data_IF_535560086165
#
_entry.id   IF_535560086165
#
_cell.length_a   1.000
_cell.length_b   1.000
_cell.length_c   1.000
_cell.angle_alpha   90.00
_cell.angle_beta   90.00
_cell.angle_gamma   90.00
#
_symmetry.space_group_name_H-M   'P 1'
#
loop_
_entity.id
_entity.type
_entity.pdbx_description
1 polymer ?
#
# COMPACT_ATOMS: atom_id res chain seq x y z
N UNK A 1 8.46 -29.58 -10.42
CA UNK A 1 8.53 -28.42 -10.47
C UNK A 1 7.69 -27.68 -9.75
N UNK A 2 7.11 -27.93 -8.98
CA UNK A 2 6.12 -27.06 -7.31
C UNK A 2 7.31 -26.80 -6.35
N UNK A 3 8.27 -27.92 -5.96
CA UNK A 3 8.52 -27.96 -4.56
C UNK A 3 9.30 -26.79 -4.09
N UNK A 4 9.98 -26.05 -5.56
CA UNK A 4 11.15 -24.99 -5.10
C UNK A 4 10.08 -23.85 -5.72
N UNK A 5 9.13 -23.39 -5.71
CA UNK A 5 8.52 -22.03 -5.74
C UNK A 5 7.47 -21.86 -4.54
N UNK A 6 7.09 -23.16 -4.14
CA UNK A 6 6.67 -23.15 -2.75
C UNK A 6 7.37 -22.74 -1.35
N UNK A 7 9.27 -22.91 -1.65
CA UNK A 7 9.83 -22.51 -0.73
C UNK A 7 10.47 -21.10 -1.08
N UNK A 8 10.40 -20.53 -2.47
CA UNK A 8 10.81 -19.42 -2.41
C UNK A 8 9.80 -18.22 -1.80
N UNK A 9 7.99 -18.79 -2.71
CA UNK A 9 7.01 -18.19 -1.92
C UNK A 9 7.63 -18.05 -0.26
N UNK A 10 7.77 -18.64 0.33
CA UNK A 10 7.71 -19.39 1.95
C UNK A 10 8.62 -17.88 2.62
N UNK A 11 9.53 -18.29 1.93
CA UNK A 11 11.17 -17.18 2.19
C UNK A 11 10.31 -16.20 1.85
N UNK A 12 9.89 -15.72 0.83
CA UNK A 12 9.64 -13.91 0.64
C UNK A 12 8.54 -13.35 1.61
N UNK A 13 7.56 -14.45 1.94
CA UNK A 13 6.80 -14.15 3.36
C UNK A 13 7.18 -13.93 3.90
N UNK A 14 7.97 -14.60 4.96
CA UNK A 14 8.82 -14.21 5.56
C UNK A 14 9.86 -13.43 5.65
N UNK A 15 10.30 -13.22 5.20
CA UNK A 15 10.97 -11.93 4.84
C UNK A 15 10.72 -10.56 4.97
N UNK A 16 9.07 -10.90 4.12
CA UNK A 16 8.22 -9.86 4.41
C UNK A 16 8.00 -9.31 5.71
N UNK A 17 7.77 -10.56 6.22
CA UNK A 17 7.28 -10.20 7.87
C UNK A 17 7.79 -9.84 9.02
N UNK A 18 9.30 -10.22 8.38
CA UNK A 18 10.64 -9.98 9.36
C UNK A 18 10.79 -8.19 8.91
N UNK A 19 10.69 -7.94 7.64
CA UNK A 19 10.68 -6.56 7.11
C UNK A 19 9.92 -5.77 8.29
N UNK A 20 8.44 -5.88 7.83
CA UNK A 20 7.23 -5.01 8.27
C UNK A 20 7.43 -4.77 9.89
N UNK A 21 7.81 -5.99 10.76
CA UNK A 21 7.67 -6.08 12.11
C UNK A 21 9.01 -5.29 12.84
N UNK A 22 10.20 -5.01 11.75
CA UNK A 22 11.41 -4.30 11.91
C UNK A 22 11.24 -2.88 11.22
N UNK A 23 10.16 -2.45 10.67
CA UNK A 23 9.81 -0.98 10.53
C UNK A 23 10.31 -0.29 11.61
N UNK A 24 11.01 1.01 11.60
CA UNK A 24 11.24 2.06 12.83
C UNK A 24 12.14 1.68 13.59
N UNK A 25 12.87 0.45 13.20
CA UNK A 25 14.27 -0.06 13.67
C UNK A 25 15.56 -0.35 12.63
N UNK A 26 16.87 -0.02 13.15
CA UNK A 26 18.01 -0.21 12.70
C UNK A 26 17.87 -2.04 12.23
N UNK A 27 17.57 -2.52 12.42
CA UNK A 27 16.95 -3.96 11.96
C UNK A 27 16.31 -4.33 10.87
N UNK A 28 16.09 -3.37 10.32
CA UNK A 28 15.22 -2.91 9.12
C UNK A 28 16.18 -3.08 7.54
N UNK A 29 16.91 -2.69 8.03
CA UNK A 29 17.88 -2.47 6.71
C UNK A 29 18.30 -3.90 6.23
N UNK A 30 18.58 -4.76 7.40
CA UNK A 30 19.14 -6.17 7.24
C UNK A 30 17.97 -7.23 6.40
N UNK A 31 16.76 -6.80 7.03
CA UNK A 31 16.01 -7.23 5.96
C UNK A 31 15.02 -7.16 4.77
N UNK A 32 15.37 -5.89 4.79
CA UNK A 32 15.41 -4.80 3.20
C UNK A 32 16.74 -5.56 2.86
N UNK A 33 17.68 -5.77 2.87
CA UNK A 33 18.86 -6.33 2.37
C UNK A 33 18.11 -7.66 1.58
N UNK A 34 17.98 -8.45 2.31
CA UNK A 34 17.71 -9.90 2.50
C UNK A 34 16.53 -9.87 1.59
N UNK A 35 15.39 -8.85 1.91
CA UNK A 35 13.87 -8.99 0.78
C UNK A 35 14.77 -8.77 -1.15
N UNK A 36 15.47 -7.61 -0.87
CA UNK A 36 15.57 -7.30 -2.13
C UNK A 36 16.75 -8.54 -2.91
N UNK A 37 17.43 -9.21 -2.18
CA UNK A 37 18.21 -10.03 -3.10
C UNK A 37 17.17 -11.29 -3.24
N UNK A 38 16.07 -11.80 -2.11
CA UNK A 38 15.30 -12.47 -2.61
C UNK A 38 14.72 -12.37 -3.91
N UNK A 39 14.40 -11.10 -4.32
CA UNK A 39 13.53 -10.32 -5.11
C UNK A 39 14.44 -10.41 -6.52
N UNK A 40 15.54 -9.98 -6.09
CA UNK A 40 16.63 -9.88 -7.28
C UNK A 40 17.00 -11.33 -8.01
N UNK A 41 16.92 -12.74 -6.90
CA UNK A 41 17.20 -13.82 -7.64
C UNK A 41 16.09 -14.30 -8.00
N UNK A 42 14.98 -14.03 -7.97
CA UNK A 42 13.52 -14.76 -8.37
C UNK A 42 13.54 -13.85 -10.06
N UNK A 43 14.00 -12.40 -9.74
CA UNK A 43 13.92 -12.34 -11.55
C UNK A 43 15.23 -13.21 -12.26
N UNK A 44 16.33 -13.32 -11.60
CA UNK A 44 17.07 -14.22 -12.52
C UNK A 44 16.43 -15.21 -12.91
N UNK A 45 15.72 -16.26 -11.95
CA UNK A 45 15.93 -17.72 -11.86
C UNK A 45 14.51 -18.02 -12.84
N UNK A 46 13.54 -17.17 -12.83
CA UNK A 46 11.92 -17.60 -13.86
C UNK A 46 11.33 -16.78 -13.54
N UNK A 47 10.52 -16.36 -14.56
CA UNK A 47 9.45 -15.61 -14.88
C UNK A 47 8.53 -16.16 -14.21
N UNK A 48 8.12 -17.41 -14.66
CA UNK A 48 6.77 -18.12 -14.21
C UNK A 48 6.79 -17.75 -12.68
N UNK A 49 7.16 -17.58 -11.97
CA UNK A 49 6.87 -17.37 -10.56
C UNK A 49 6.20 -16.35 -9.71
N UNK A 50 6.38 -15.14 -10.77
CA UNK A 50 6.00 -13.79 -9.96
C UNK A 50 4.25 -13.93 -9.31
N UNK A 51 3.56 -14.60 -9.86
CA UNK A 51 2.08 -15.05 -8.88
C UNK A 51 2.24 -15.24 -7.63
N UNK A 52 3.11 -15.94 -7.11
CA UNK A 52 3.28 -16.74 -5.67
C UNK A 52 4.32 -15.90 -5.15
N UNK A 53 4.94 -15.24 -5.58
CA UNK A 53 5.65 -14.31 -4.91
C UNK A 53 4.92 -12.92 -4.23
N UNK A 54 4.53 -12.27 -6.16
CA UNK A 54 3.06 -11.38 -5.29
C UNK A 54 2.36 -11.45 -4.33
N UNK A 55 1.38 -12.98 -4.44
CA UNK A 55 0.62 -13.18 -3.21
C UNK A 55 1.63 -13.82 -2.05
N UNK A 56 2.19 -13.75 -1.95
CA UNK A 56 3.19 -13.97 -0.39
C UNK A 56 3.48 -12.96 0.40
N UNK A 57 4.00 -12.00 -0.74
CA UNK A 57 4.39 -10.77 -0.25
C UNK A 57 3.16 -9.94 -0.02
N UNK A 58 2.32 -10.14 -0.68
CA UNK A 58 0.92 -8.95 -0.70
C UNK A 58 0.06 -9.78 1.05
N UNK A 59 -0.10 -11.10 0.90
CA UNK A 59 -0.48 -11.94 2.14
C UNK A 59 0.22 -11.31 3.24
N UNK A 60 1.59 -11.70 3.32
CA UNK A 60 2.57 -11.39 4.88
C UNK A 60 2.30 -9.78 5.13
N UNK A 61 2.15 -8.97 3.99
CA UNK A 61 2.21 -7.16 4.25
C UNK A 61 0.31 -7.34 4.84
N UNK A 62 -0.57 -7.93 4.28
CA UNK A 62 -1.91 -7.51 5.11
C UNK A 62 -2.12 -8.53 6.31
N UNK A 63 -1.22 -9.81 6.78
CA UNK A 63 -1.30 -10.64 7.74
C UNK A 63 -0.63 -9.61 9.24
N UNK A 64 0.27 -8.56 8.38
CA UNK A 64 1.19 -8.25 9.62
C UNK A 64 0.71 -7.02 10.25
N UNK A 65 -0.11 -6.20 9.29
CA UNK A 65 -0.94 -5.02 9.39
C UNK A 65 -2.07 -5.58 10.49
N UNK A 66 -2.84 -6.56 10.37
CA UNK A 66 -3.48 -7.24 10.77
C UNK A 66 -3.30 -7.59 12.42
N UNK A 67 -2.43 -8.11 12.27
CA UNK A 67 -2.00 -9.13 13.73
C UNK A 67 -0.56 -8.36 14.33
N UNK A 68 -0.05 -7.04 13.83
CA UNK A 68 0.70 -6.78 14.47
C UNK A 68 1.03 -5.37 15.76
N UNK A 69 0.69 -5.49 16.89
CA UNK A 69 0.47 -4.77 17.74
C UNK A 69 0.87 -3.28 17.48
N UNK A 70 2.01 -2.83 17.12
CA UNK A 70 2.12 -1.56 16.69
C UNK A 70 1.73 -0.80 15.83
N UNK A 71 1.37 -1.96 14.13
CA UNK A 71 0.55 -1.43 13.01
C UNK A 71 -0.66 -1.07 13.65
N UNK A 72 -1.15 -2.24 14.14
CA UNK A 72 -2.81 -2.41 14.86
C UNK A 72 -3.13 -0.92 15.32
N UNK A 73 -2.33 -0.53 16.00
CA UNK A 73 -2.87 0.72 16.97
C UNK A 73 -2.48 1.75 15.82
N UNK A 74 -1.81 1.82 14.74
CA UNK A 74 -1.60 2.83 14.37
C UNK A 74 -2.99 3.18 12.99
N UNK A 75 -2.92 1.91 12.80
CA UNK A 75 -4.48 1.57 11.95
C UNK A 75 -5.80 2.36 12.76
N UNK A 76 -6.20 1.69 14.38
CA UNK A 76 -6.96 2.48 14.87
C UNK A 76 -6.72 4.06 15.02
N UNK A 77 -5.65 4.28 15.12
CA UNK A 77 -5.36 5.97 15.54
C UNK A 77 -5.85 7.06 14.16
N UNK A 78 -5.44 6.31 12.69
CA UNK A 78 -6.38 6.77 11.49
C UNK A 78 -7.67 6.64 11.66
N UNK A 79 -8.20 5.74 12.28
CA UNK A 79 -9.46 5.45 11.77
C UNK A 79 -10.06 6.80 12.75
N UNK A 80 -9.83 6.90 14.00
CA UNK A 80 -9.80 7.94 15.32
C UNK A 80 -9.91 9.22 14.95
N UNK A 81 -8.71 9.61 13.81
CA UNK A 81 -8.48 11.07 12.77
C UNK A 81 -9.28 11.06 11.68
N UNK A 82 -9.54 9.85 11.14
CA UNK A 82 -10.45 10.56 10.40
C UNK A 82 -11.52 11.67 10.30
N UNK A 83 -11.50 12.38 8.68
CA UNK A 83 -12.59 13.63 8.70
C UNK A 83 -12.46 14.59 10.63
N UNK A 84 -11.18 14.74 10.74
CA UNK A 84 -11.29 15.92 11.42
C UNK A 84 -10.23 17.21 10.85
N UNK A 85 -9.85 16.68 9.72
CA UNK A 85 -9.07 17.66 8.89
C UNK A 85 -9.21 17.57 7.70
N UNK A 86 -10.29 18.36 7.34
CA UNK A 86 -10.48 18.67 5.46
C UNK A 86 -9.41 19.05 4.59
N UNK A 87 -8.73 19.48 4.94
CA UNK A 87 -7.46 19.74 4.40
C UNK A 87 -6.28 18.65 4.16
N UNK A 88 -6.04 17.66 5.24
CA UNK A 88 -5.27 16.47 5.45
C UNK A 88 -5.84 15.59 4.95
N UNK A 89 -7.11 15.36 4.81
CA UNK A 89 -7.56 14.60 4.03
C UNK A 89 -7.85 14.70 2.76
N UNK A 90 -8.01 15.57 2.24
CA UNK A 90 -7.71 16.06 0.52
C UNK A 90 -6.24 16.00 0.52
N UNK A 91 -5.29 16.04 0.80
CA UNK A 91 -4.15 16.01 0.17
C UNK A 91 -3.39 14.36 0.26
N UNK A 92 -4.46 13.60 1.09
CA UNK A 92 -4.06 12.35 1.02
C UNK A 92 -4.83 11.53 0.14
N UNK A 93 -5.97 12.04 0.38
CA UNK A 93 -6.59 11.51 -0.89
C UNK A 93 -6.62 11.85 -2.32
N UNK A 94 -5.81 12.88 -2.45
CA UNK A 94 -5.04 13.64 -4.19
C UNK A 94 -4.15 12.53 -3.89
N UNK A 95 -2.86 12.41 -3.14
CA UNK A 95 -1.83 11.36 -3.26
C UNK A 95 -2.16 9.98 -3.51
N UNK A 96 -3.52 9.49 -2.96
CA UNK A 96 -4.33 8.06 -3.40
C UNK A 96 -4.43 8.18 -4.49
N UNK A 97 -5.24 9.06 -5.23
CA UNK A 97 -6.13 9.36 -6.74
C UNK A 97 -4.19 9.25 -7.44
N UNK A 98 -3.71 10.10 -7.27
CA UNK A 98 -2.12 10.12 -8.45
C UNK A 98 -2.01 8.90 -8.12
N UNK A 99 -1.53 8.07 -6.86
CA UNK A 99 -0.57 6.96 -7.16
C UNK A 99 -1.47 5.85 -7.85
N UNK A 100 -2.90 5.67 -7.68
CA UNK A 100 -4.15 4.67 -8.27
C UNK A 100 -3.51 5.15 -10.20
N UNK A 101 -3.93 6.65 -10.30
CA UNK A 101 -3.69 6.31 -12.09
C UNK A 101 -2.44 6.32 -12.24
N UNK A 102 -1.27 6.38 -11.64
CA UNK A 102 0.12 6.08 -11.87
C UNK A 102 0.36 4.26 -12.10
N UNK A 103 -0.30 3.73 -10.93
CA UNK A 103 -0.80 2.63 -10.83
C UNK A 103 -0.99 1.70 -12.48
N UNK A 104 -2.73 2.40 -12.86
CA UNK A 104 -3.09 2.35 -13.99
C UNK A 104 -2.06 2.34 -15.20
N UNK A 105 -1.71 3.87 -15.44
CA UNK A 105 -0.51 3.98 -16.55
C UNK A 105 0.19 2.81 -16.48
N UNK A 106 0.54 2.31 -15.77
CA UNK A 106 1.96 1.83 -15.68
C UNK A 106 1.61 0.34 -16.03
N UNK A 107 0.20 -0.20 -15.51
CA UNK A 107 -0.19 -1.58 -15.93
C UNK A 107 -0.64 -1.60 -17.46
N UNK A 108 -1.22 -0.78 -17.66
CA UNK A 108 -1.46 -0.55 -19.21
C UNK A 108 -0.26 0.12 -20.22
N UNK A 109 0.34 0.97 -20.01
CA UNK A 109 2.23 1.08 -20.86
C UNK A 109 3.29 -0.23 -21.03
N UNK A 110 2.98 -0.94 -19.72
CA UNK A 110 4.63 -1.44 -19.34
C UNK A 110 3.86 -3.18 -19.18
N UNK A 111 2.69 -3.28 -19.47
CA UNK A 111 2.00 -4.49 -18.85
C UNK A 111 2.14 -4.95 -17.26
N UNK A 112 2.07 -5.77 -16.70
CA UNK A 112 1.57 -6.31 -15.47
C UNK A 112 2.72 -6.60 -14.67
N UNK A 113 3.72 -7.37 -15.42
CA UNK A 113 5.09 -7.92 -15.15
C UNK A 113 6.02 -6.44 -14.51
N UNK A 114 6.34 -5.77 -15.21
CA UNK A 114 7.17 -4.50 -15.15
C UNK A 114 6.11 -3.80 -14.33
N UNK A 115 5.24 -3.48 -14.37
CA UNK A 115 3.89 -2.71 -13.37
C UNK A 115 4.47 -3.00 -11.78
N UNK A 116 4.96 -4.29 -11.46
CA UNK A 116 4.74 -5.33 -10.31
C UNK A 116 6.34 -4.66 -9.96
N UNK A 117 7.12 -4.61 -10.68
CA UNK A 117 8.63 -4.44 -9.96
C UNK A 117 8.92 -2.43 -9.24
N UNK A 118 8.18 -2.08 -10.18
CA UNK A 118 8.19 -0.81 -10.36
C UNK A 118 6.87 -0.03 -8.92
N UNK A 119 6.01 -0.93 -8.65
CA UNK A 119 5.32 -0.60 -7.44
C UNK A 119 5.79 -1.23 -6.31
N UNK A 120 6.86 -2.04 -6.38
CA UNK A 120 7.37 -3.41 -5.01
C UNK A 120 8.94 -1.96 -5.20
N UNK A 121 9.26 -1.28 -5.97
CA UNK A 121 10.59 -0.50 -5.95
C UNK A 121 10.05 0.73 -5.39
N UNK A 122 9.11 1.06 -5.59
CA UNK A 122 7.89 2.31 -4.91
C UNK A 122 8.12 1.62 -3.77
N UNK A 123 7.19 1.01 -3.35
CA UNK A 123 6.45 0.69 -2.15
C UNK A 123 8.15 0.38 -0.80
N UNK A 124 8.84 -0.35 -1.38
CA UNK A 124 10.27 -0.40 -0.70
C UNK A 124 11.05 0.91 -0.59
N UNK A 125 10.38 1.46 -1.60
CA UNK A 125 11.45 3.04 -1.52
C UNK A 125 10.95 3.72 -0.67
N UNK A 126 9.41 3.93 -0.45
CA UNK A 126 9.08 5.11 0.70
C UNK A 126 8.91 4.52 1.70
N UNK A 127 8.80 2.84 2.01
CA UNK A 127 8.87 2.35 3.67
C UNK A 127 10.51 2.76 3.86
N UNK A 128 11.63 2.83 3.44
CA UNK A 128 12.96 3.56 3.66
C UNK A 128 13.05 4.54 3.61
N UNK A 129 12.72 5.29 2.72
CA UNK A 129 12.48 7.05 3.44
C UNK A 129 11.73 7.30 4.65
N UNK A 130 10.41 6.57 4.84
CA UNK A 130 9.95 6.95 5.97
C UNK A 130 10.63 6.16 7.25
N UNK A 131 11.13 5.20 6.92
CA UNK A 131 11.98 4.72 7.82
C UNK A 131 13.55 5.54 8.42
N UNK A 132 14.47 5.89 7.59
CA UNK A 132 14.86 6.90 7.70
C UNK A 132 14.54 8.48 8.12
N UNK A 133 13.38 9.08 7.67
CA UNK A 133 12.95 9.97 8.35
C UNK A 133 12.60 9.63 9.85
N UNK A 134 12.18 8.88 10.03
CA UNK A 134 12.03 8.79 11.81
C UNK A 134 12.92 8.48 12.53
N UNK A 135 14.34 7.72 11.84
CA UNK A 135 15.45 7.62 12.41
C UNK A 135 16.58 8.61 12.68
N UNK A 136 16.22 9.39 11.25
CA UNK A 136 17.27 10.67 11.16
C UNK A 136 17.23 11.57 11.77
N UNK A 137 15.56 11.82 12.43
CA UNK A 137 14.81 13.24 12.56
C UNK A 137 14.70 14.58 11.71
N UNK A 138 15.36 14.13 10.36
CA UNK A 138 15.57 14.78 9.39
C UNK A 138 14.18 15.84 8.92
N UNK A 139 14.26 17.39 9.35
CA UNK A 139 12.75 17.95 9.43
C UNK A 139 12.06 18.11 8.35
N UNK A 140 13.14 17.75 7.29
CA UNK A 140 12.47 18.44 5.51
C UNK A 140 11.65 16.85 5.24
N UNK A 141 12.14 15.77 5.46
CA UNK A 141 11.53 14.96 5.11
C UNK A 141 10.79 14.11 5.83
N UNK A 142 10.83 14.34 7.29
CA UNK A 142 9.82 14.31 8.39
C UNK A 142 8.70 15.10 7.69
N UNK A 143 9.21 16.76 7.76
CA UNK A 143 7.74 16.90 7.08
C UNK A 143 6.66 16.62 5.91
N UNK A 144 7.67 16.22 4.80
CA UNK A 144 6.59 15.53 3.83
C UNK A 144 5.51 14.52 3.88
N UNK A 145 6.89 13.54 4.53
CA UNK A 145 5.79 11.82 4.97
C UNK A 145 4.80 12.79 6.20
N UNK A 146 4.97 13.39 6.98
CA UNK A 146 3.91 13.77 7.97
C UNK A 146 2.31 14.65 7.08
N UNK A 147 3.20 15.57 6.47
CA UNK A 147 2.05 16.15 5.26
C UNK A 147 0.98 14.99 4.37
N UNK A 148 1.50 13.97 4.54
CA UNK A 148 0.87 12.87 3.83
C UNK A 148 0.13 11.71 4.41
N UNK A 149 0.30 12.35 5.63
CA UNK A 149 -0.37 10.92 6.95
C UNK A 149 -1.32 12.19 8.36
N UNK A 150 -2.33 11.49 8.71
CA UNK A 150 -2.31 12.08 9.89
C UNK A 150 -2.01 12.67 10.88
N UNK A 151 -2.03 13.57 11.76
CA UNK A 151 -1.41 13.91 13.14
C UNK A 151 -1.28 12.81 13.97
N UNK A 152 0.14 12.70 14.42
CA UNK A 152 0.07 11.91 15.25
C UNK A 152 -0.26 10.44 15.04
N UNK A 153 -0.12 9.59 13.88
CA UNK A 153 -0.70 8.31 13.05
C UNK A 153 0.81 8.11 12.23
N UNK A 154 1.03 6.58 12.73
CA UNK A 154 2.32 6.07 12.74
C UNK A 154 2.82 6.19 11.03
N UNK A 155 3.71 7.33 10.50
CA UNK A 155 3.94 6.85 9.01
C UNK A 155 3.72 5.62 8.29
N UNK A 156 3.24 5.99 7.03
CA UNK A 156 3.52 5.01 6.09
C UNK A 156 2.60 3.48 6.56
N UNK A 157 1.57 3.32 6.89
CA UNK A 157 0.81 2.44 6.86
C UNK A 157 -0.16 2.67 6.02
N UNK A 158 -0.80 4.09 5.59
CA UNK A 158 -1.42 3.53 4.36
C UNK A 158 -1.23 3.74 2.93
N UNK A 159 0.06 3.79 2.61
CA UNK A 159 1.12 3.65 1.44
C UNK A 159 1.20 1.77 1.65
N UNK A 160 1.48 0.97 2.63
CA UNK A 160 1.67 0.25 3.09
C UNK A 160 0.38 -0.93 2.85
N UNK A 161 -0.65 -0.50 2.96
CA UNK A 161 -1.71 -0.89 2.83
C UNK A 161 -2.33 -0.70 1.33
N UNK A 162 -2.18 0.21 0.41
CA UNK A 162 -2.70 0.45 -0.72
C UNK A 162 -1.92 -0.49 -1.49
N UNK A 163 0.07 -0.34 -1.47
CA UNK A 163 0.53 -1.27 -2.21
C UNK A 163 0.14 -3.13 -1.77
N UNK A 164 0.10 -3.48 -0.62
CA UNK A 164 -0.27 -4.33 -0.45
C UNK A 164 -1.26 -5.16 -1.33
N UNK A 165 -2.64 -4.53 -1.17
CA UNK A 165 -4.12 -4.75 -2.08
C UNK A 165 -3.65 -4.95 -3.06
N UNK A 166 -2.58 -3.66 -3.74
CA UNK A 166 -2.74 -3.44 -5.29
C UNK A 166 -1.95 -4.63 -5.92
N UNK A 167 -0.75 -5.38 -5.01
CA UNK A 167 -0.06 -6.17 -5.10
C UNK A 167 -0.89 -7.80 -5.53
N UNK A 168 -1.81 -7.72 -4.28
CA UNK A 168 -2.66 -8.92 -3.98
C UNK A 168 -3.22 -8.75 -5.25
N UNK A 169 -3.97 -7.85 -5.78
CA UNK A 169 -4.80 -7.76 -6.87
C UNK A 169 -4.32 -8.25 -8.26
N UNK A 170 -3.02 -7.70 -8.52
CA UNK A 170 -2.24 -8.28 -9.31
C UNK A 170 -1.77 -9.50 -9.27
N UNK A 171 -1.93 -10.46 -7.93
CA UNK A 171 -1.46 -11.86 -8.05
C UNK A 171 -2.45 -12.35 -8.08
N UNK A 172 -3.89 -11.97 -8.39
CA UNK A 172 -5.24 -12.92 -9.09
C UNK A 172 -5.73 -13.05 -9.95
N UNK A 173 -5.57 -11.03 -10.57
CA UNK A 173 -5.67 -11.10 -11.76
C UNK A 173 -4.61 -11.32 -12.96
N UNK A 174 -5.05 -11.96 -14.15
CA UNK A 174 -3.87 -11.90 -14.94
C UNK A 174 -4.76 -10.50 -16.27
N UNK A 175 -5.64 -10.40 -16.60
CA UNK A 175 -6.27 -9.69 -17.33
C UNK A 175 -6.43 -7.91 -17.05
N UNK A 176 -5.85 -7.29 -17.85
CA UNK A 176 -5.58 -6.10 -17.41
C UNK A 176 -6.69 -5.19 -17.14
N UNK A 177 -8.00 -5.03 -17.96
CA UNK A 177 -8.98 -4.55 -17.59
C UNK A 177 -9.39 -4.89 -16.58
N UNK A 178 -9.50 -6.09 -15.86
CA UNK A 178 -10.36 -6.37 -14.69
C UNK A 178 -9.31 -5.84 -13.47
N UNK A 179 -8.02 -5.74 -13.83
CA UNK A 179 -6.98 -5.31 -13.21
C UNK A 179 -7.11 -3.92 -12.59
N UNK A 180 -7.56 -3.17 -13.96
CA UNK A 180 -7.97 -1.54 -13.83
C UNK A 180 -9.11 -1.19 -13.15
N UNK A 181 -10.27 -2.14 -13.61
CA UNK A 181 -11.46 -2.43 -13.00
C UNK A 181 -11.33 -2.00 -10.90
N UNK A 182 -10.53 -3.16 -10.85
CA UNK A 182 -10.02 -3.41 -9.24
C UNK A 182 -9.37 -2.09 -8.69
N UNK A 183 -8.36 -1.68 -9.03
CA UNK A 183 -7.01 -0.69 -9.34
C UNK A 183 -8.20 0.82 -9.07
N UNK A 184 -9.23 0.81 -10.04
CA UNK A 184 -9.93 1.92 -10.06
C UNK A 184 -10.59 2.10 -9.03
N UNK A 185 -11.90 1.22 -8.69
CA UNK A 185 -12.44 0.98 -7.43
C UNK A 185 -12.21 0.88 -6.19
N UNK A 186 -11.09 0.35 -6.15
CA UNK A 186 -10.21 0.27 -4.73
C UNK A 186 -9.33 1.73 -4.22
N UNK A 187 -8.45 2.27 -5.63
CA UNK A 187 -7.93 2.91 -5.05
C UNK A 187 -8.24 4.77 -5.54
N UNK A 188 -8.40 4.65 -6.46
CA UNK A 188 -9.06 6.07 -7.10
C UNK A 188 -10.75 6.15 -6.52
N UNK A 189 -11.46 5.03 -6.77
CA UNK A 189 -12.97 5.17 -6.11
C UNK A 189 -12.79 6.20 -4.68
N UNK A 190 -12.22 5.12 -4.33
CA UNK A 190 -12.32 5.81 -2.58
C UNK A 190 -11.82 6.50 -1.92
N UNK A 191 -10.22 7.07 -2.71
CA UNK A 191 -10.25 8.74 -2.84
C UNK A 191 -11.38 9.86 -3.81
N UNK A 192 -12.03 9.25 -4.09
CA UNK A 192 -12.91 10.45 -5.25
C UNK A 192 -14.04 9.99 -3.90
N UNK A 193 -14.74 9.26 -3.86
CA UNK A 193 -15.78 9.23 -2.89
C UNK A 193 -15.64 10.39 -1.76
N UNK A 194 -14.36 10.17 -0.74
CA UNK A 194 -13.54 11.06 0.19
C UNK A 194 -13.32 12.36 -0.31
N UNK A 195 -13.25 12.70 -1.33
CA UNK A 195 -13.22 14.27 -2.08
C UNK A 195 -14.61 14.66 -2.26
N UNK A 196 -15.16 13.92 -2.76
CA UNK A 196 -16.50 14.35 -3.33
C UNK A 196 -17.50 14.14 -1.84
N UNK A 197 -17.41 13.44 -0.91
CA UNK A 197 -17.88 13.41 -0.12
C UNK A 197 -17.91 14.44 1.32
N UNK A 198 -16.71 15.21 0.93
CA UNK A 198 -16.09 16.15 1.75
C UNK A 198 -16.56 17.61 1.49
N UNK A 199 -16.74 17.66 -0.24
CA UNK A 199 -17.20 19.03 -1.14
C UNK A 199 -18.67 18.78 -0.82
N UNK A 200 -19.74 17.64 -0.93
CA UNK A 200 -20.92 17.61 -1.31
C UNK A 200 -21.59 16.67 -0.15
N UNK A 201 -21.85 17.35 0.72
CA UNK A 201 -22.28 16.72 2.33
C UNK A 201 -23.82 16.80 1.75
N UNK A 202 -24.12 15.78 1.01
CA UNK A 202 -25.38 14.37 0.89
C UNK A 202 -25.29 13.80 2.00
N UNK A 203 -26.76 13.34 1.82
CA UNK A 203 -27.15 12.44 2.75
C UNK A 203 -26.36 11.56 3.82
N UNK A 204 -25.82 11.52 4.80
CA UNK A 204 -24.96 10.39 5.37
C UNK A 204 -25.70 8.78 5.41
N UNK A 205 -25.53 7.93 5.41
CA UNK A 205 -25.58 6.70 5.24
C UNK A 205 -26.06 6.45 6.84
N UNK A 206 -27.37 5.52 6.61
CA UNK A 206 -28.01 5.03 7.97
C UNK A 206 -27.27 4.09 9.01
N UNK A 207 -26.24 3.10 8.12
CA UNK A 207 -24.87 2.46 8.96
C UNK A 207 -24.13 3.20 9.63
N UNK A 208 -23.44 4.37 8.63
CA UNK A 208 -22.16 4.87 8.97
C UNK A 208 -22.11 6.41 8.56
N UNK A 209 -22.68 6.97 9.91
CA UNK A 209 -22.17 8.56 9.91
C UNK A 209 -21.18 9.60 9.48
N UNK A 210 -20.02 8.46 9.16
CA UNK A 210 -18.94 8.91 8.26
C UNK A 210 -18.77 9.05 6.64
N UNK A 211 -19.83 8.19 6.18
CA UNK A 211 -19.81 8.30 4.87
C UNK A 211 -21.03 8.28 4.43
N UNK A 212 -21.39 9.60 3.02
CA UNK A 212 -22.28 9.66 2.55
C UNK A 212 -22.74 9.51 1.30
N UNK A 213 -24.33 9.75 0.93
CA UNK A 213 -24.74 8.92 -0.49
C UNK A 213 -23.62 9.42 -1.60
N UNK A 214 -23.47 10.66 -1.71
CA UNK A 214 -22.86 11.52 -2.66
C UNK A 214 -21.14 11.08 -2.82
N UNK A 215 -20.07 10.62 -1.39
CA UNK A 215 -19.38 9.28 -1.92
C UNK A 215 -19.46 8.00 -2.47
N UNK A 216 -20.77 7.23 -2.62
CA UNK A 216 -20.85 6.40 -3.02
C UNK A 216 -21.41 6.50 -4.36
N UNK A 217 -22.09 7.57 -4.84
CA UNK A 217 -22.03 7.92 -6.00
C UNK A 217 -21.01 8.13 -7.05
N UNK A 218 -20.11 9.00 -6.60
CA UNK A 218 -18.72 9.11 -7.20
C UNK A 218 -17.81 8.22 -7.63
N UNK A 219 -18.37 7.11 -6.89
CA UNK A 219 -17.53 6.01 -6.97
C UNK A 219 -18.11 4.98 -8.35
N UNK A 220 -19.64 5.51 -8.26
CA UNK A 220 -19.97 4.15 -9.93
C UNK A 220 -19.87 5.26 -11.15
#
# INVERSE_FOLDING_TARGET
>A
MSTNSDIYAAVSAMLTVLLLNSIYTKRYYVFLAALILDIAGLAYFDVAQYNYLLLSISVAAIIVVAFSRHLKEGVIENEIKKGKNAYVERNRDLFQLMAGIVVLILVYAFGREISFFIIIAAAITLLTLGNIAIMSRSPDLVGFFYSMERPNVTLGIGPIMIAGGTLFAMSLVTQPDLLAIIVFTVIIGDALASLVGIRFPLKRLPYNGRKSVGGLLAML
#
